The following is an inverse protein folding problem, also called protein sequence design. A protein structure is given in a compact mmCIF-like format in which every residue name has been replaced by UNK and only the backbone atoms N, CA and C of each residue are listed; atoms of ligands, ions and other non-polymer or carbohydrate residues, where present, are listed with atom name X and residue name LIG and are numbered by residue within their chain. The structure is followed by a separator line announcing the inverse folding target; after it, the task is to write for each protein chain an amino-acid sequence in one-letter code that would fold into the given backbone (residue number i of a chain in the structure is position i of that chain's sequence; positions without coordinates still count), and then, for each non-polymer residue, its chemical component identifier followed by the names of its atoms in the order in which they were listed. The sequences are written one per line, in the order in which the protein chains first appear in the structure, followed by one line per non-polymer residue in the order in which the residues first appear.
data_IF_859383391229
#
_entry.id   IF_859383391229
#
_cell.length_a   1.000
_cell.length_b   1.000
_cell.length_c   1.000
_cell.angle_alpha   90.00
_cell.angle_beta   90.00
_cell.angle_gamma   90.00
#
_symmetry.space_group_name_H-M   'P 1'
#
loop_
_entity.id
_entity.type
_entity.pdbx_description
1 polymer ?
#
# COMPACT_ATOMS: atom_id res chain seq x y z
N UNK A 1 9.92 -42.83 -66.39
CA UNK A 1 10.28 -42.53 -65.43
C UNK A 1 9.60 -41.13 -64.77
N UNK A 2 8.18 -41.54 -64.68
CA UNK A 2 7.45 -40.38 -64.18
C UNK A 2 6.12 -40.47 -62.89
N UNK A 3 6.19 -41.43 -61.73
CA UNK A 3 5.54 -42.00 -61.15
C UNK A 3 5.64 -41.30 -59.72
N UNK A 4 7.30 -41.42 -59.55
CA UNK A 4 7.66 -41.14 -58.41
C UNK A 4 7.40 -39.34 -57.26
N UNK A 5 7.01 -38.64 -58.30
CA UNK A 5 6.50 -37.40 -58.10
C UNK A 5 5.47 -36.88 -57.42
N UNK A 6 4.32 -37.37 -57.73
CA UNK A 6 2.96 -37.35 -57.67
C UNK A 6 2.38 -37.84 -56.27
N UNK A 7 3.66 -39.12 -55.69
CA UNK A 7 3.37 -39.66 -54.10
C UNK A 7 3.63 -38.53 -53.41
N UNK A 8 4.93 -38.12 -53.53
CA UNK A 8 5.40 -37.36 -52.42
C UNK A 8 4.50 -35.92 -52.19
N UNK A 9 4.58 -35.49 -53.51
CA UNK A 9 3.59 -34.44 -53.34
C UNK A 9 1.88 -34.53 -52.76
N UNK A 10 1.64 -35.71 -52.47
CA UNK A 10 0.61 -36.08 -51.88
C UNK A 10 0.47 -35.96 -50.48
N UNK A 11 1.47 -37.00 -49.86
CA UNK A 11 1.80 -37.30 -48.83
C UNK A 11 2.14 -35.98 -47.79
N UNK A 12 2.73 -34.52 -48.78
CA UNK A 12 3.10 -33.60 -48.01
C UNK A 12 1.93 -32.83 -47.84
N UNK A 13 1.15 -33.38 -49.38
CA UNK A 13 -0.14 -32.46 -48.81
C UNK A 13 -1.19 -32.67 -47.90
N UNK A 14 -1.59 -34.39 -47.32
CA UNK A 14 -2.35 -34.55 -46.69
C UNK A 14 -1.89 -33.87 -44.91
N UNK A 15 -0.40 -34.55 -44.87
CA UNK A 15 -0.09 -33.47 -43.70
C UNK A 15 0.02 -32.20 -43.39
N UNK A 16 0.14 -31.25 -44.95
CA UNK A 16 0.15 -30.12 -44.27
C UNK A 16 -1.43 -29.72 -44.11
N UNK A 17 -2.64 -30.40 -44.84
CA UNK A 17 -3.88 -29.86 -44.53
C UNK A 17 -4.21 -30.46 -43.19
N UNK A 18 -3.60 -31.19 -42.92
CA UNK A 18 -3.66 -32.16 -41.45
C UNK A 18 -3.27 -31.48 -40.55
N UNK A 19 -2.49 -30.60 -40.55
CA UNK A 19 -1.75 -29.52 -39.67
C UNK A 19 -2.36 -28.15 -39.91
N UNK A 20 -2.70 -27.79 -40.71
CA UNK A 20 -3.56 -26.63 -41.13
C UNK A 20 -4.95 -26.58 -40.14
N UNK A 21 -5.31 -28.12 -40.29
CA UNK A 21 -6.91 -28.05 -39.72
C UNK A 21 -6.88 -28.74 -38.30
N UNK A 22 -5.72 -28.66 -37.69
CA UNK A 22 -5.58 -28.94 -36.38
C UNK A 22 -5.20 -27.73 -35.83
N UNK A 23 -4.49 -26.86 -36.40
CA UNK A 23 -4.29 -25.30 -36.18
C UNK A 23 -5.50 -24.30 -35.98
N UNK A 24 -6.19 -24.20 -36.90
CA UNK A 24 -7.59 -23.83 -37.18
C UNK A 24 -8.76 -24.51 -36.58
N UNK A 25 -8.70 -26.02 -36.12
CA UNK A 25 -9.50 -26.42 -35.14
C UNK A 25 -8.74 -25.44 -33.78
N UNK A 26 -7.63 -25.74 -32.97
CA UNK A 26 -7.56 -24.87 -31.95
C UNK A 26 -7.52 -23.21 -31.71
N UNK A 27 -7.54 -22.82 -33.09
CA UNK A 27 -7.86 -21.14 -32.83
C UNK A 27 -9.22 -20.97 -32.98
N UNK A 28 -10.28 -21.91 -33.70
CA UNK A 28 -11.56 -22.05 -32.82
C UNK A 28 -11.87 -22.44 -31.99
N UNK A 29 -11.32 -23.30 -31.09
CA UNK A 29 -11.98 -23.98 -29.89
C UNK A 29 -11.38 -22.44 -28.93
N UNK A 30 -9.94 -22.59 -29.23
CA UNK A 30 -9.79 -21.21 -28.32
C UNK A 30 -10.43 -20.04 -28.21
N UNK A 31 -10.79 -19.47 -29.05
CA UNK A 31 -11.86 -18.19 -29.80
C UNK A 31 -13.17 -18.28 -29.31
N UNK A 32 -13.75 -19.83 -29.12
CA UNK A 32 -15.18 -20.10 -28.33
C UNK A 32 -15.22 -20.26 -26.60
N UNK A 33 -14.00 -20.48 -26.51
CA UNK A 33 -13.73 -20.91 -24.76
C UNK A 33 -13.51 -19.44 -24.47
N UNK A 34 -12.44 -18.35 -25.15
CA UNK A 34 -12.38 -17.27 -24.46
C UNK A 34 -13.54 -16.13 -24.76
N UNK A 35 -14.31 -16.03 -25.86
CA UNK A 35 -15.84 -15.85 -26.02
C UNK A 35 -16.81 -16.08 -24.77
N UNK A 36 -16.57 -17.64 -24.69
CA UNK A 36 -17.44 -17.88 -23.56
C UNK A 36 -16.98 -17.44 -22.27
N UNK A 37 -15.65 -17.30 -21.95
CA UNK A 37 -14.96 -16.85 -21.30
C UNK A 37 -15.11 -15.28 -21.14
N UNK A 38 -15.23 -13.88 -22.13
CA UNK A 38 -15.78 -13.22 -22.00
C UNK A 38 -17.16 -13.27 -21.87
N UNK A 39 -17.90 -14.09 -22.08
CA UNK A 39 -19.73 -13.68 -21.82
C UNK A 39 -19.65 -13.88 -20.64
N UNK A 40 -19.18 -15.16 -19.81
CA UNK A 40 -19.10 -15.23 -18.69
C UNK A 40 -18.60 -14.26 -17.68
N UNK A 41 -17.43 -13.51 -18.17
CA UNK A 41 -16.77 -12.70 -17.48
C UNK A 41 -16.45 -11.26 -18.17
N UNK A 42 -17.56 -10.90 -19.05
CA UNK A 42 -17.33 -9.38 -19.66
C UNK A 42 -18.20 -9.13 -20.09
N UNK A 43 -19.40 -9.59 -19.51
CA UNK A 43 -20.15 -8.07 -18.22
C UNK A 43 -19.50 -7.59 -17.60
N UNK A 44 -18.97 -6.80 -17.72
CA UNK A 44 -18.00 -6.38 -16.45
C UNK A 44 -19.20 -6.35 -15.32
N UNK A 45 -19.02 -7.21 -14.20
CA UNK A 45 -18.90 -6.80 -12.91
C UNK A 45 -17.93 -5.77 -13.19
N UNK A 46 -18.36 -4.53 -13.31
CA UNK A 46 -18.42 -3.52 -12.47
C UNK A 46 -17.20 -4.30 -11.60
N UNK A 47 -15.81 -4.56 -10.95
CA UNK A 47 -15.32 -4.29 -9.71
C UNK A 47 -15.77 -2.84 -9.98
N UNK A 48 -16.92 -2.70 -8.72
CA UNK A 48 -17.89 -1.61 -8.55
C UNK A 48 -16.79 -0.64 -8.13
N UNK A 49 -16.11 0.22 -9.19
CA UNK A 49 -14.74 1.08 -9.42
C UNK A 49 -14.60 1.36 -8.02
N UNK A 50 -13.60 0.04 -7.74
CA UNK A 50 -12.90 0.12 -6.41
C UNK A 50 -12.53 1.38 -6.35
N UNK A 51 -13.52 2.29 -5.63
CA UNK A 51 -13.64 3.67 -5.48
C UNK A 51 -12.21 4.02 -5.04
N UNK A 52 -11.99 5.16 -6.35
CA UNK A 52 -10.76 4.98 -6.65
C UNK A 52 -10.15 6.01 -5.13
N UNK A 53 -11.37 6.52 -4.91
CA UNK A 53 -11.07 7.61 -3.71
C UNK A 53 -11.34 7.23 -2.19
N UNK A 54 -11.77 5.40 -2.03
CA UNK A 54 -11.45 4.34 -0.93
C UNK A 54 -10.22 3.15 -1.05
N UNK A 55 -8.59 4.01 -0.84
CA UNK A 55 -8.14 3.11 -0.37
C UNK A 55 -8.07 3.33 0.99
N UNK A 56 -8.88 1.88 1.87
CA UNK A 56 -8.64 1.85 3.21
C UNK A 56 -7.64 2.25 4.08
N UNK A 57 -6.81 3.61 4.15
CA UNK A 57 -6.27 4.10 4.79
C UNK A 57 -6.80 4.22 6.00
N UNK A 58 -7.18 3.48 6.83
CA UNK A 58 -8.18 3.89 7.75
C UNK A 58 -7.16 4.42 9.15
N UNK A 59 -6.34 5.52 8.46
CA UNK A 59 -5.87 6.39 9.20
C UNK A 59 -6.77 6.99 9.95
N UNK A 60 -6.37 7.60 11.27
CA UNK A 60 -7.71 8.37 11.89
C UNK A 60 -7.58 10.13 11.18
N UNK A 61 -8.36 10.02 11.10
CA UNK A 61 -9.14 11.69 10.31
C UNK A 61 -8.85 12.93 11.60
N UNK A 62 -9.20 12.31 12.85
CA UNK A 62 -9.53 12.96 13.56
C UNK A 62 -8.61 13.13 14.94
N UNK A 63 -7.42 12.58 14.75
CA UNK A 63 -6.10 12.76 15.54
C UNK A 63 -4.86 12.19 14.65
N UNK A 64 -3.37 12.87 15.18
CA UNK A 64 -2.41 12.53 14.61
C UNK A 64 -2.43 11.19 14.70
N UNK A 65 -1.64 10.10 13.52
CA UNK A 65 -1.35 9.03 13.31
C UNK A 65 0.02 8.23 14.47
N UNK A 66 -0.78 7.07 14.93
CA UNK A 66 0.16 6.78 15.84
C UNK A 66 1.12 5.19 15.03
N UNK A 67 1.81 5.00 16.02
CA UNK A 67 2.43 3.85 15.54
C UNK A 67 2.00 2.48 15.09
N UNK A 68 0.93 1.92 15.90
CA UNK A 68 0.00 0.77 15.72
C UNK A 68 -0.87 1.56 14.72
N UNK A 69 -1.50 2.48 14.14
CA UNK A 69 -2.13 3.06 12.84
C UNK A 69 -1.24 2.83 11.82
N UNK A 70 0.03 3.03 11.58
CA UNK A 70 1.03 2.73 10.78
C UNK A 70 1.13 1.53 10.06
N UNK A 71 1.25 0.36 11.72
CA UNK A 71 1.97 -1.08 11.44
C UNK A 71 0.12 -1.74 11.15
N UNK A 72 -0.83 -1.23 11.21
CA UNK A 72 -1.95 -1.69 10.78
C UNK A 72 -2.45 -1.20 9.27
N UNK A 73 -1.73 -0.33 8.53
CA UNK A 73 -1.59 -0.17 7.19
C UNK A 73 -1.58 -1.10 5.93
N UNK A 74 -2.68 -1.12 5.03
CA UNK A 74 -3.10 -1.72 4.25
C UNK A 74 -2.76 -1.18 2.96
N UNK A 75 -1.64 -0.85 2.30
CA UNK A 75 -1.44 -0.23 1.33
C UNK A 75 -1.91 -1.27 0.17
N UNK A 76 -2.72 -0.70 -1.16
CA UNK A 76 -3.12 -1.29 -2.48
C UNK A 76 -1.70 -1.70 -3.29
N UNK A 77 -1.82 -2.58 -4.04
CA UNK A 77 -0.45 -2.99 -4.95
C UNK A 77 -0.80 -2.46 -6.03
N UNK A 78 -0.06 -1.64 -6.72
CA UNK A 78 0.14 -0.71 -7.88
C UNK A 78 1.42 -0.82 -8.84
N UNK A 79 1.37 -1.52 -9.83
CA UNK A 79 2.85 -1.82 -10.76
C UNK A 79 3.04 -0.34 -10.92
N UNK A 80 4.11 0.43 -9.71
CA UNK A 80 5.20 1.19 -10.19
C UNK A 80 6.49 0.71 -9.67
N UNK A 81 7.55 1.58 -10.44
CA UNK A 81 9.26 0.91 -10.67
C UNK A 81 9.87 0.86 -8.83
N UNK A 82 8.73 0.43 -7.71
CA UNK A 82 9.67 0.95 -6.65
C UNK A 82 8.68 -0.86 -5.90
N UNK A 83 10.34 -1.40 -5.42
CA UNK A 83 10.07 -2.58 -4.92
C UNK A 83 9.02 -2.52 -3.59
N UNK A 84 8.44 -3.68 -3.59
CA UNK A 84 8.03 -3.72 -2.59
C UNK A 84 8.49 -3.95 -1.14
N UNK A 85 9.42 -4.70 -1.07
CA UNK A 85 10.04 -5.48 0.02
C UNK A 85 10.82 -3.44 0.75
N UNK A 86 11.50 -2.82 -0.49
CA UNK A 86 11.43 -1.71 0.05
C UNK A 86 10.88 -0.36 1.21
N UNK A 87 9.75 -0.24 0.55
CA UNK A 87 7.96 -0.03 1.32
C UNK A 87 7.93 -0.47 2.34
N UNK A 88 7.50 -1.76 2.57
CA UNK A 88 7.38 -2.22 3.70
C UNK A 88 8.68 -2.03 4.83
N UNK A 89 9.88 -2.09 4.33
CA UNK A 89 11.34 -1.74 5.20
C UNK A 89 11.06 0.04 5.75
N UNK A 90 10.72 0.98 4.84
CA UNK A 90 10.38 2.41 5.26
C UNK A 90 9.48 2.20 6.09
N UNK A 91 8.48 1.39 5.99
CA UNK A 91 6.86 1.95 6.72
C UNK A 91 7.67 1.05 8.40
N UNK A 92 8.02 -0.09 8.41
CA UNK A 92 8.22 -0.19 9.88
C UNK A 92 9.41 0.90 10.39
N UNK A 93 10.35 1.29 9.96
CA UNK A 93 11.39 1.94 10.52
C UNK A 93 10.14 3.64 10.74
N UNK A 94 9.44 3.78 10.09
CA UNK A 94 8.42 4.96 10.26
C UNK A 94 7.53 4.66 11.60
N UNK A 95 7.48 3.15 11.55
CA UNK A 95 6.10 3.08 12.75
C UNK A 95 7.29 3.30 14.16
N UNK A 96 8.68 2.86 14.11
CA UNK A 96 9.40 2.64 15.22
C UNK A 96 9.76 4.33 15.68
N UNK A 97 10.29 5.25 14.72
CA UNK A 97 10.18 6.69 14.96
C UNK A 97 9.02 7.22 15.49
N UNK A 98 7.96 7.06 15.34
CA UNK A 98 6.86 7.52 15.79
C UNK A 98 6.58 6.93 17.46
N UNK A 99 7.23 5.57 17.62
CA UNK A 99 7.15 4.93 19.02
C UNK A 99 7.67 5.83 19.67
N UNK A 100 9.46 6.11 18.87
CA UNK A 100 9.80 6.69 20.20
C UNK A 100 9.51 8.73 20.48
N UNK A 101 8.68 9.09 19.44
CA UNK A 101 8.62 10.22 19.86
C UNK A 101 7.30 10.16 21.11
N UNK A 102 6.35 9.22 20.54
CA UNK A 102 5.42 9.15 21.34
C UNK A 102 5.90 9.10 23.32
N UNK A 103 6.87 8.23 23.09
CA UNK A 103 7.42 8.05 24.67
C UNK A 103 8.00 9.21 25.11
N UNK A 104 8.88 10.32 24.26
CA UNK A 104 9.35 11.15 24.23
C UNK A 104 8.02 12.33 24.95
N UNK A 105 7.34 12.47 24.04
CA UNK A 105 6.12 13.38 24.20
C UNK A 105 5.25 12.77 26.23
N UNK A 106 5.18 11.68 26.38
CA UNK A 106 4.67 11.26 27.48
C UNK A 106 5.93 11.38 28.58
N UNK A 107 7.51 11.55 28.38
CA UNK A 107 7.90 11.35 29.71
C UNK A 107 8.49 13.44 29.83
N UNK A 108 8.25 13.83 28.64
CA UNK A 108 7.88 15.06 29.06
C UNK A 108 6.68 15.83 29.68
N UNK A 109 5.99 15.50 29.24
CA UNK A 109 4.29 15.63 29.97
C UNK A 109 4.40 15.26 31.33
N UNK A 110 4.75 14.09 31.40
CA UNK A 110 5.05 13.83 32.58
C UNK A 110 5.66 14.43 33.82
N UNK A 111 6.99 15.22 33.66
CA UNK A 111 8.01 16.14 33.68
C UNK A 111 7.12 17.24 34.55
N UNK A 112 6.28 17.65 33.10
CA UNK A 112 5.79 19.13 33.35
C UNK A 112 4.62 18.86 34.40
N UNK A 113 3.96 17.67 34.14
CA UNK A 113 2.71 17.68 35.41
C UNK A 113 3.79 17.40 37.27
N UNK A 114 4.73 16.54 37.08
CA UNK A 114 5.56 16.50 38.08
C UNK A 114 6.75 17.59 38.33
N UNK A 115 6.29 18.82 37.72
CA UNK A 115 6.45 19.88 38.29
C UNK A 115 5.94 21.17 39.75
N UNK A 116 5.18 20.17 40.75
CA UNK A 116 4.64 20.82 41.48
C UNK A 116 5.37 22.18 42.34
N UNK A 117 5.80 22.71 42.10
CA UNK A 117 5.74 24.07 42.70
C UNK A 117 7.32 24.04 43.42
N UNK A 118 8.17 24.10 42.19
CA UNK A 118 9.89 24.78 42.18
C UNK A 118 9.57 25.42 41.78
N UNK A 119 8.78 26.53 41.14
CA UNK A 119 8.44 27.77 41.60
C UNK A 119 8.79 28.17 43.47
N UNK A 120 10.51 28.38 43.31
CA UNK A 120 11.04 29.09 44.17
C UNK A 120 10.31 30.27 44.79
N UNK A 121 9.89 30.77 46.04
CA UNK A 121 9.33 32.37 46.41
C UNK A 121 10.35 33.19 46.23
N UNK A 122 10.87 33.04 44.96
CA UNK A 122 11.76 34.58 44.54
C UNK A 122 11.08 35.94 44.80
N UNK A 123 10.05 35.76 45.65
CA UNK A 123 9.34 36.69 45.81
C UNK A 123 8.92 36.87 47.33
N UNK A 124 9.62 36.71 48.81
CA UNK A 124 9.25 36.78 49.65
C UNK A 124 10.79 37.09 50.71
N UNK A 125 11.77 37.83 50.13
CA UNK A 125 12.83 38.30 50.72
C UNK A 125 13.08 39.39 50.97
N UNK A 126 12.33 40.13 51.63
CA UNK A 126 13.22 41.74 51.97
C UNK A 126 13.35 42.44 50.98
N UNK A 127 11.71 43.15 50.99
CA UNK A 127 11.89 44.47 50.47
C UNK A 127 11.15 45.62 51.45
N UNK A 128 11.24 44.91 52.50
CA UNK A 128 10.75 45.97 53.61
C UNK A 128 11.89 46.70 55.06
N UNK A 129 12.78 47.25 54.56
CA UNK A 129 13.49 48.20 55.40
C UNK A 129 13.92 49.75 54.67
N UNK A 130 13.28 49.93 53.52
CA UNK A 130 13.74 51.01 53.07
C UNK A 130 12.67 52.39 53.18
N UNK A 131 12.44 52.72 54.07
CA UNK A 131 11.59 54.27 54.06
C UNK A 131 10.25 53.97 55.38
N UNK A 132 10.24 53.86 56.23
CA UNK A 132 9.02 54.64 56.99
C UNK A 132 9.38 55.06 58.10
N UNK A 133 10.12 55.75 58.80
CA UNK A 133 9.71 56.18 59.95
C UNK A 133 10.94 57.43 60.03
N UNK A 134 10.79 58.98 59.63
CA UNK A 134 10.73 60.17 59.79
C UNK A 134 10.34 60.10 61.60
N UNK A 135 10.73 61.34 61.91
CA UNK A 135 10.63 62.61 62.95
C UNK A 135 11.07 62.44 64.60
#
# INVERSE_FOLDING_TARGET
MCSSRVRISRDTIETVLAVLGFVLGLVVISGVLFLIGSLVFGRGEELAPAPRDSTPVVLPVDRPPDAADVEALRLSVVLRGYRMVEVDWVLDQLAEALRDRDRKIADLTNQLTQQPATAQPLVAADSDDVGARDA
#
